data_IF_383318766619
#
_entry.id   IF_383318766619
#
_cell.length_a   1.000
_cell.length_b   1.000
_cell.length_c   1.000
_cell.angle_alpha   90.00
_cell.angle_beta   90.00
_cell.angle_gamma   90.00
#
_symmetry.space_group_name_H-M   'P 1'
#
loop_
_entity.id
_entity.type
_entity.pdbx_description
1 polymer ?
#
# COMPACT_ATOMS: atom_id res chain seq x y z
N UNK A 1 -48.27 -26.52 -23.51
CA UNK A 1 -47.61 -27.37 -22.60
C UNK A 1 -46.80 -27.98 -23.89
N UNK A 2 -45.43 -28.27 -23.25
CA UNK A 2 -44.26 -28.88 -24.10
C UNK A 2 -43.04 -28.16 -23.76
N UNK A 3 -42.35 -28.50 -22.89
CA UNK A 3 -41.06 -28.79 -22.53
C UNK A 3 -39.62 -28.51 -23.66
N UNK A 4 -38.71 -27.33 -22.83
CA UNK A 4 -36.97 -28.07 -23.40
C UNK A 4 -36.21 -27.08 -22.08
N UNK A 5 -35.64 -28.11 -21.29
CA UNK A 5 -33.66 -28.10 -21.75
C UNK A 5 -33.97 -26.64 -20.89
N UNK A 6 -33.11 -26.29 -19.11
CA UNK A 6 -31.98 -26.80 -19.09
C UNK A 6 -30.67 -26.51 -19.69
N UNK A 7 -30.06 -25.83 -18.68
CA UNK A 7 -28.85 -25.11 -18.80
C UNK A 7 -28.01 -24.37 -19.87
N UNK A 8 -28.13 -23.13 -19.94
CA UNK A 8 -26.72 -22.05 -20.58
C UNK A 8 -26.06 -21.81 -19.87
N UNK A 9 -25.12 -21.96 -19.67
CA UNK A 9 -23.77 -21.25 -19.77
C UNK A 9 -23.35 -20.50 -18.35
N UNK A 10 -22.39 -21.41 -17.84
CA UNK A 10 -21.19 -21.32 -17.89
C UNK A 10 -19.66 -20.39 -17.18
N UNK A 11 -19.71 -20.66 -15.60
CA UNK A 11 -18.53 -20.78 -15.57
C UNK A 11 -17.50 -19.15 -15.86
N UNK A 12 -17.73 -18.09 -15.27
CA UNK A 12 -16.70 -17.58 -15.22
C UNK A 12 -15.75 -16.97 -13.96
N UNK A 13 -14.89 -18.25 -14.06
CA UNK A 13 -13.46 -17.99 -13.44
C UNK A 13 -12.72 -16.52 -13.57
N UNK A 14 -12.93 -16.04 -12.75
CA UNK A 14 -12.63 -14.57 -12.54
C UNK A 14 -10.79 -15.09 -12.48
N UNK A 15 -10.46 -15.50 -13.58
CA UNK A 15 -8.81 -15.26 -13.29
C UNK A 15 -8.42 -13.50 -13.58
N UNK A 16 -7.75 -13.19 -11.97
CA UNK A 16 -6.86 -12.23 -12.27
C UNK A 16 -5.50 -12.96 -12.49
N UNK A 17 -4.96 -12.16 -13.55
CA UNK A 17 -4.33 -12.70 -14.16
C UNK A 17 -2.78 -12.64 -12.51
N UNK A 18 -2.03 -13.60 -12.85
CA UNK A 18 -1.11 -13.22 -12.18
C UNK A 18 0.21 -11.91 -12.29
N UNK A 19 -0.69 -10.79 -11.93
CA UNK A 19 0.11 -9.52 -12.25
C UNK A 19 0.74 -9.15 -11.36
N UNK A 20 1.84 -7.98 -11.52
CA UNK A 20 2.37 -7.55 -10.89
C UNK A 20 1.45 -6.90 -9.57
N UNK A 21 2.23 -6.94 -8.52
CA UNK A 21 1.70 -6.75 -7.44
C UNK A 21 1.37 -5.11 -7.40
N UNK A 22 0.49 -4.46 -7.23
CA UNK A 22 1.05 -3.22 -7.26
C UNK A 22 1.08 -2.67 -5.35
N UNK A 23 2.04 -1.57 -5.78
CA UNK A 23 2.24 -1.45 -4.25
C UNK A 23 1.03 -0.66 -3.17
N UNK A 24 0.03 -1.19 -3.73
CA UNK A 24 -0.74 -1.19 -2.79
C UNK A 24 -1.28 -2.34 -2.14
N UNK A 25 -1.16 -3.19 -3.38
CA UNK A 25 -1.04 -4.33 -2.92
C UNK A 25 -0.23 -5.01 -2.17
N UNK A 26 0.89 -4.49 -2.25
CA UNK A 26 1.86 -4.80 -1.40
C UNK A 26 2.01 -4.40 -0.04
N UNK A 27 1.38 -3.21 0.20
CA UNK A 27 1.28 -2.80 1.90
C UNK A 27 0.31 -3.39 2.55
N UNK A 28 -0.71 -4.03 1.47
CA UNK A 28 -2.14 -4.49 2.12
C UNK A 28 -1.79 -6.08 2.64
N UNK A 29 -0.33 -6.68 1.64
CA UNK A 29 -0.07 -8.12 1.86
C UNK A 29 1.16 -7.95 3.32
N UNK A 30 1.38 -7.00 3.87
CA UNK A 30 2.83 -6.68 4.66
C UNK A 30 1.87 -7.01 5.79
N UNK A 31 0.25 -6.14 5.75
CA UNK A 31 -0.34 -5.53 7.13
C UNK A 31 0.39 -6.52 8.39
N UNK A 32 0.57 -7.91 8.69
CA UNK A 32 1.01 -8.41 9.81
C UNK A 32 2.27 -7.90 10.43
N UNK A 33 3.04 -7.50 9.25
CA UNK A 33 4.74 -7.40 9.90
C UNK A 33 4.50 -6.03 9.69
N UNK A 34 3.44 -5.01 9.35
CA UNK A 34 3.62 -3.79 9.76
C UNK A 34 3.18 -3.71 11.31
N UNK A 35 1.79 -4.37 11.62
CA UNK A 35 1.49 -4.46 13.01
C UNK A 35 2.59 -4.79 14.08
N UNK A 36 3.74 -5.69 13.60
CA UNK A 36 4.52 -6.21 14.67
C UNK A 36 5.65 -4.78 15.06
N UNK A 37 5.61 -3.81 13.80
CA UNK A 37 6.68 -3.08 13.93
C UNK A 37 5.84 -1.59 14.57
N UNK A 38 4.78 -1.85 14.64
CA UNK A 38 4.11 -0.63 15.19
C UNK A 38 3.76 -0.69 17.16
N UNK A 39 3.95 0.71 17.37
CA UNK A 39 3.69 0.75 18.73
C UNK A 39 2.09 0.64 18.91
N UNK A 40 1.77 -0.17 20.22
CA UNK A 40 0.87 -0.50 21.10
C UNK A 40 -0.30 0.45 20.65
N UNK A 41 0.04 1.92 20.37
CA UNK A 41 -0.90 2.95 20.44
C UNK A 41 -1.84 3.23 18.74
N UNK A 42 -0.72 3.02 17.77
CA UNK A 42 -0.91 2.87 16.65
C UNK A 42 -1.45 0.99 16.31
N UNK A 43 -2.46 1.54 15.66
CA UNK A 43 -3.11 -0.38 14.41
C UNK A 43 -2.92 -0.17 13.01
N UNK A 44 -2.45 -1.62 13.06
CA UNK A 44 -1.63 -1.95 11.75
C UNK A 44 -2.71 -1.35 10.69
N UNK A 45 -4.20 -1.76 10.93
CA UNK A 45 -5.06 -1.02 10.00
C UNK A 45 -5.43 0.76 9.83
N UNK A 46 -5.42 1.16 10.76
CA UNK A 46 -4.85 2.44 11.20
C UNK A 46 -3.81 3.40 10.06
N UNK A 47 -2.61 2.52 10.00
CA UNK A 47 -1.53 3.03 9.72
C UNK A 47 -1.45 2.36 8.21
N UNK A 48 -2.09 1.29 7.69
CA UNK A 48 -2.26 1.08 6.28
C UNK A 48 -3.09 2.31 5.61
N UNK A 49 -4.14 2.20 6.35
CA UNK A 49 -5.13 3.47 5.30
C UNK A 49 -4.50 4.37 5.67
N UNK A 50 -3.42 5.48 6.64
CA UNK A 50 -2.64 6.59 5.99
C UNK A 50 -1.91 6.45 5.15
N UNK A 51 -1.29 5.00 4.89
CA UNK A 51 0.06 4.95 3.66
C UNK A 51 -1.23 4.92 2.52
N UNK A 52 -1.88 4.16 2.27
CA UNK A 52 -3.19 4.27 1.01
C UNK A 52 -3.54 5.50 1.05
N UNK A 53 -3.77 6.62 1.78
CA UNK A 53 -4.48 7.80 1.70
C UNK A 53 -3.54 8.94 1.23
N UNK A 54 -1.77 8.33 1.83
CA UNK A 54 -0.74 9.47 1.00
C UNK A 54 -0.36 8.97 -0.48
N UNK A 55 -0.82 7.92 -0.66
CA UNK A 55 -0.64 7.07 -1.93
C UNK A 55 -1.30 7.81 -2.90
N UNK A 56 -2.33 8.13 -2.60
CA UNK A 56 -4.04 8.47 -3.36
C UNK A 56 -3.70 9.92 -3.34
N UNK A 57 -2.83 11.00 -2.80
CA UNK A 57 -3.06 11.85 -2.67
C UNK A 57 -1.33 12.50 -3.29
N UNK A 58 -0.39 11.49 -3.59
CA UNK A 58 0.35 11.80 -3.73
C UNK A 58 0.93 10.34 -5.35
N UNK A 59 0.62 10.55 -6.15
CA UNK A 59 0.42 9.32 -6.79
C UNK A 59 2.37 9.11 -7.72
N UNK A 60 3.19 9.66 -7.51
CA UNK A 60 4.66 9.47 -7.71
C UNK A 60 5.25 8.78 -5.95
N UNK A 61 4.50 8.39 -5.33
CA UNK A 61 4.71 7.28 -4.05
C UNK A 61 4.58 6.00 -4.57
N UNK A 62 3.59 5.51 -6.07
CA UNK A 62 3.41 4.90 -6.27
C UNK A 62 4.80 4.24 -7.61
N UNK A 63 5.03 5.03 -7.86
CA UNK A 63 6.13 4.91 -8.83
C UNK A 63 8.13 4.59 -8.06
N UNK A 64 7.67 5.01 -6.72
CA UNK A 64 8.75 4.94 -5.97
C UNK A 64 9.07 3.04 -6.37
N UNK A 65 10.50 2.98 -5.94
CA UNK A 65 10.40 1.56 -5.81
C UNK A 65 9.86 0.75 -4.66
N UNK A 66 9.90 -0.48 -4.95
CA UNK A 66 8.76 -1.16 -3.20
C UNK A 66 9.80 -1.20 -2.45
N UNK A 67 11.16 -1.25 -2.43
CA UNK A 67 11.96 -1.85 -1.25
C UNK A 67 12.29 0.03 -0.47
N UNK A 68 12.34 0.86 -1.26
CA UNK A 68 12.56 2.17 -0.81
C UNK A 68 11.12 2.69 -0.34
N UNK A 69 10.17 2.63 -0.63
CA UNK A 69 9.05 2.90 -0.06
C UNK A 69 8.49 1.82 1.23
N UNK A 70 8.47 0.50 0.94
CA UNK A 70 8.62 0.27 2.18
C UNK A 70 10.00 0.44 3.43
N UNK A 71 10.87 0.34 3.00
CA UNK A 71 11.65 1.35 4.27
C UNK A 71 11.51 2.15 4.95
N UNK A 72 10.97 3.30 3.98
CA UNK A 72 10.38 4.45 4.24
C UNK A 72 9.16 4.18 4.84
N UNK A 73 8.37 3.36 4.71
CA UNK A 73 7.10 3.93 5.62
C UNK A 73 7.53 2.46 7.17
N UNK A 74 8.27 1.41 6.73
CA UNK A 74 8.68 1.18 8.37
C UNK A 74 9.42 1.76 9.38
N UNK A 75 10.16 2.51 8.61
CA UNK A 75 10.59 3.79 9.75
C UNK A 75 9.66 4.61 10.01
N UNK A 76 8.89 4.64 9.66
CA UNK A 76 7.42 5.79 10.19
C UNK A 76 6.56 5.17 10.92
N UNK A 77 6.32 3.58 10.70
CA UNK A 77 5.75 2.71 11.48
C UNK A 77 6.32 2.44 12.86
N UNK A 78 8.08 2.15 13.26
CA UNK A 78 8.56 1.88 14.13
C UNK A 78 8.65 3.04 14.93
N UNK A 79 8.63 4.56 14.47
CA UNK A 79 8.30 5.73 15.29
C UNK A 79 6.86 6.24 15.84
N UNK A 80 6.39 4.93 15.38
CA UNK A 80 4.57 5.59 16.11
C UNK A 80 4.34 6.77 15.11
N UNK A 81 4.49 7.44 14.14
CA UNK A 81 4.51 8.41 13.34
C UNK A 81 3.37 8.30 12.00
N UNK A 82 2.01 9.00 11.63
CA UNK A 82 1.65 9.22 10.39
C UNK A 82 2.58 10.23 9.31
N UNK A 83 2.61 9.41 8.30
CA UNK A 83 3.29 10.11 7.52
C UNK A 83 2.02 10.78 6.67
N UNK A 84 2.63 12.17 6.07
CA UNK A 84 1.97 13.00 5.03
C UNK A 84 0.26 13.39 6.06
N UNK A 85 0.33 14.00 6.78
CA UNK A 85 -0.59 13.94 7.77
C UNK A 85 -0.90 15.32 7.83
N UNK A 86 -2.10 16.35 7.82
CA UNK A 86 -2.06 18.14 8.46
C UNK A 86 -0.86 18.23 9.43
N UNK A 87 -0.90 17.65 10.39
CA UNK A 87 0.26 17.73 11.84
C UNK A 87 1.47 18.08 11.10
N UNK A 88 2.30 17.68 9.80
CA UNK A 88 3.60 17.64 9.85
C UNK A 88 4.04 17.23 10.51
N UNK A 89 4.53 15.59 10.91
CA UNK A 89 5.28 14.92 11.72
C UNK A 89 6.59 14.38 11.33
N UNK A 90 6.10 13.49 9.68
CA UNK A 90 6.47 13.09 9.28
C UNK A 90 6.01 12.57 7.44
N UNK A 91 6.91 12.44 6.84
CA UNK A 91 6.83 12.69 5.12
C UNK A 91 7.17 11.39 4.85
N UNK A 92 6.55 11.06 3.71
CA UNK A 92 7.07 9.98 2.91
C UNK A 92 7.41 10.95 1.48
N UNK A 93 8.22 11.16 1.04
CA UNK A 93 9.10 12.06 -0.23
C UNK A 93 9.49 11.44 -1.14
N UNK A 94 8.88 11.25 -2.75
CA UNK A 94 9.37 10.53 -3.90
C UNK A 94 11.07 11.70 -4.19
N UNK A 95 12.17 10.86 -4.20
CA UNK A 95 13.16 11.60 -4.32
C UNK A 95 13.35 11.16 -5.43
N UNK A 96 14.26 11.70 -6.49
CA UNK A 96 14.88 11.02 -7.50
C UNK A 96 16.91 10.80 -7.77
N UNK A 97 16.87 9.38 -7.00
CA UNK A 97 18.42 9.41 -6.75
C UNK A 97 18.91 8.79 -8.16
N UNK A 98 20.17 9.54 -8.53
CA UNK A 98 20.55 8.57 -9.98
C UNK A 98 20.18 8.20 -11.06
N UNK A 99 18.70 8.37 -11.65
CA UNK A 99 17.60 8.43 -12.45
C UNK A 99 16.57 7.72 -11.95
N UNK A 100 16.69 6.79 -10.35
CA UNK A 100 15.71 5.95 -10.01
C UNK A 100 14.97 6.80 -8.97
N UNK A 101 13.69 6.73 -9.02
CA UNK A 101 12.49 7.22 -8.38
C UNK A 101 12.18 6.19 -6.73
N UNK A 102 13.10 6.83 -6.11
CA UNK A 102 13.46 6.02 -4.50
C UNK A 102 12.12 6.74 -3.19
N UNK A 103 11.70 6.42 -2.60
CA UNK A 103 10.88 7.26 -1.50
C UNK A 103 12.14 7.02 -0.38
N UNK A 104 12.01 8.44 0.39
CA UNK A 104 12.43 8.35 1.38
C UNK A 104 11.66 9.01 2.60
N UNK A 105 12.46 8.55 4.12
CA UNK A 105 10.99 9.02 5.10
C UNK A 105 12.03 10.18 5.32
N UNK A 106 11.09 11.25 6.04
CA UNK A 106 11.50 12.69 6.49
C UNK A 106 10.35 12.88 8.05
N UNK A 107 11.13 13.72 9.12
CA UNK A 107 10.48 13.81 10.51
C UNK A 107 10.91 15.39 10.11
N UNK A 108 9.41 15.87 10.51
CA UNK A 108 9.68 17.60 10.60
C UNK A 108 7.48 17.54 10.12
#
# INVERSE_FOLDING_TARGET
MATTKGGIMTTKANNKPDGVKSMKDLVVSMGDQIQKALPTVITGERFTRMVLTAMSSNPQLQQCTPKSFLGAMMQAAQLGVEPNTPLGQAYLIPYKNKGTLECQFQLG
#
